data_IF_595066798727
#
_entry.id   IF_595066798727
#
_cell.length_a   1.000
_cell.length_b   1.000
_cell.length_c   1.000
_cell.angle_alpha   90.00
_cell.angle_beta   90.00
_cell.angle_gamma   90.00
#
_symmetry.space_group_name_H-M   'P 1'
#
loop_
_entity.id
_entity.type
_entity.pdbx_description
1 polymer ?
#
# COMPACT_ATOMS: atom_id res chain seq x y z
N UNK A 1 -0.33 36.17 47.48
CA UNK A 1 0.04 34.69 46.94
C UNK A 1 -0.72 33.83 45.89
N UNK A 2 -2.15 34.52 45.40
CA UNK A 2 -2.52 33.81 44.57
C UNK A 2 -1.96 33.17 42.88
N UNK A 3 -0.38 33.92 42.56
CA UNK A 3 -0.32 33.97 41.16
C UNK A 3 0.84 32.70 40.80
N UNK A 4 1.23 31.86 42.06
CA UNK A 4 2.41 31.44 42.26
C UNK A 4 1.41 29.57 41.90
N UNK A 5 0.52 29.53 42.27
CA UNK A 5 -0.23 28.14 41.26
C UNK A 5 -0.83 27.97 39.93
N UNK A 6 -0.89 28.99 39.35
CA UNK A 6 -1.20 29.38 37.94
C UNK A 6 -0.23 29.36 37.07
N UNK A 7 1.14 29.79 37.48
CA UNK A 7 1.90 29.40 36.46
C UNK A 7 3.02 28.21 36.96
N UNK A 8 2.54 27.65 38.19
CA UNK A 8 3.26 26.19 37.71
C UNK A 8 2.66 25.01 37.03
N UNK A 9 1.33 25.21 37.05
CA UNK A 9 0.64 24.43 36.49
C UNK A 9 0.82 24.50 34.67
N UNK A 10 0.76 26.18 34.26
CA UNK A 10 0.84 26.24 33.09
C UNK A 10 2.28 25.63 32.10
N UNK A 11 3.27 25.99 33.09
CA UNK A 11 4.36 25.99 32.78
C UNK A 11 4.67 23.74 33.08
N UNK A 12 4.22 23.27 33.75
CA UNK A 12 3.55 21.74 33.48
C UNK A 12 3.03 20.83 32.45
N UNK A 13 1.89 21.67 31.81
CA UNK A 13 1.33 21.98 30.85
C UNK A 13 1.68 21.92 29.41
N UNK A 14 3.23 22.69 29.53
CA UNK A 14 4.04 23.20 28.44
C UNK A 14 4.94 22.05 28.22
N UNK A 15 5.28 21.52 28.97
CA UNK A 15 6.37 20.58 28.89
C UNK A 15 5.53 19.44 28.39
N UNK A 16 4.58 19.33 29.10
CA UNK A 16 3.22 18.12 28.74
C UNK A 16 3.07 17.75 26.85
N UNK A 17 2.94 18.84 26.73
CA UNK A 17 2.36 19.34 24.58
C UNK A 17 3.69 19.16 24.37
N UNK A 18 4.98 19.53 24.62
CA UNK A 18 6.09 19.57 23.79
C UNK A 18 6.43 17.67 23.63
N UNK A 19 6.36 17.30 25.04
CA UNK A 19 6.52 16.19 24.77
C UNK A 19 5.61 15.03 24.12
N UNK A 20 4.06 15.56 24.25
CA UNK A 20 3.47 14.47 23.48
C UNK A 20 3.42 15.47 21.96
N UNK A 21 3.82 16.50 21.59
CA UNK A 21 4.38 16.33 20.11
C UNK A 21 5.38 15.29 18.88
N UNK A 22 6.40 15.68 20.16
CA UNK A 22 8.35 14.48 20.20
C UNK A 22 7.70 13.25 20.25
N UNK A 23 6.81 12.82 21.14
CA UNK A 23 6.50 11.20 20.89
C UNK A 23 5.58 10.99 19.33
N UNK A 24 4.56 11.91 19.70
CA UNK A 24 3.48 11.68 18.23
C UNK A 24 4.34 11.65 16.73
N UNK A 25 5.23 12.90 16.82
CA UNK A 25 6.02 13.20 15.23
C UNK A 25 7.21 11.84 15.27
N UNK A 26 7.93 11.76 16.81
CA UNK A 26 8.83 10.26 16.56
C UNK A 26 8.47 8.89 16.30
N UNK A 27 6.72 9.04 16.50
CA UNK A 27 6.15 7.65 15.99
C UNK A 27 5.94 7.57 14.01
N UNK A 28 5.43 9.08 13.53
CA UNK A 28 6.19 9.00 12.18
C UNK A 28 7.23 8.84 11.40
N UNK A 29 8.46 9.44 12.19
CA UNK A 29 9.81 9.23 11.88
C UNK A 29 10.11 7.75 12.03
N UNK A 30 9.64 7.14 12.69
CA UNK A 30 10.19 5.55 12.25
C UNK A 30 8.99 5.16 11.60
N UNK A 31 7.94 5.38 11.49
CA UNK A 31 6.82 4.71 10.55
C UNK A 31 7.54 5.20 8.86
N UNK A 32 7.38 6.36 8.80
CA UNK A 32 8.37 6.92 7.74
C UNK A 32 9.75 5.95 7.08
N UNK A 33 10.58 5.67 8.02
CA UNK A 33 11.55 5.23 7.86
C UNK A 33 11.59 3.50 7.68
N UNK A 34 10.29 3.16 7.97
CA UNK A 34 10.05 1.59 7.54
C UNK A 34 9.77 1.39 6.11
N UNK A 35 9.00 2.42 5.14
CA UNK A 35 7.92 2.50 4.95
C UNK A 35 8.84 2.91 3.47
N UNK A 36 10.12 3.43 3.91
CA UNK A 36 11.47 4.12 2.97
C UNK A 36 12.46 2.66 2.76
N UNK A 37 12.55 2.17 3.79
CA UNK A 37 13.23 0.78 4.00
C UNK A 37 12.31 -0.46 2.84
N UNK A 38 11.42 -0.24 3.05
CA UNK A 38 10.11 -1.42 2.37
C UNK A 38 10.44 -1.14 0.77
N UNK A 39 9.87 0.06 1.03
CA UNK A 39 10.37 0.26 -0.90
C UNK A 39 11.43 0.85 -1.72
N UNK A 40 12.70 1.00 -0.93
CA UNK A 40 13.67 0.81 -1.33
C UNK A 40 14.34 -0.93 -1.49
N UNK A 41 13.93 -1.80 -0.52
CA UNK A 41 14.13 -3.06 -0.59
C UNK A 41 13.60 -3.72 -1.95
N UNK A 42 12.10 -2.78 -1.94
CA UNK A 42 11.55 -3.59 -3.32
C UNK A 42 12.18 -3.31 -4.07
N UNK A 43 12.65 -2.13 -4.34
CA UNK A 43 13.10 -1.44 -6.42
C UNK A 43 14.04 -2.43 -6.19
N UNK A 44 15.21 -2.49 -5.32
CA UNK A 44 16.57 -3.08 -5.80
C UNK A 44 16.21 -4.89 -5.32
N UNK A 45 15.38 -5.42 -5.21
CA UNK A 45 14.95 -7.03 -5.48
C UNK A 45 15.37 -7.49 -7.05
N UNK A 46 16.80 -7.84 -7.17
CA UNK A 46 17.07 -8.42 -8.62
C UNK A 46 16.08 -9.23 -9.21
N UNK A 47 15.07 -10.10 -8.47
CA UNK A 47 13.72 -10.90 -9.03
C UNK A 47 12.65 -9.49 -9.37
N UNK A 48 12.49 -8.33 -8.98
CA UNK A 48 11.56 -7.74 -9.62
C UNK A 48 12.30 -6.71 -10.00
N UNK A 49 13.44 -6.34 -10.41
CA UNK A 49 14.90 -5.71 -11.23
C UNK A 49 15.23 -5.92 -12.46
N UNK A 50 14.89 -7.66 -13.20
CA UNK A 50 14.76 -7.70 -14.43
C UNK A 50 13.34 -7.90 -14.76
N UNK A 51 12.26 -6.92 -14.31
CA UNK A 51 11.14 -6.28 -14.88
C UNK A 51 11.49 -4.80 -15.99
N UNK A 52 12.89 -4.28 -16.02
CA UNK A 52 13.39 -3.17 -16.53
C UNK A 52 14.04 -3.45 -17.90
N UNK A 53 14.68 -4.62 -18.50
CA UNK A 53 15.06 -4.48 -19.36
C UNK A 53 14.41 -4.75 -20.50
N UNK A 54 13.40 -4.73 -21.25
CA UNK A 54 12.27 -4.56 -22.80
C UNK A 54 11.78 -3.45 -23.20
N UNK A 55 12.75 -1.98 -23.56
CA UNK A 55 12.46 -1.38 -23.75
C UNK A 55 14.24 -1.29 -24.39
N UNK A 56 13.92 -1.36 -26.00
CA UNK A 56 15.26 -1.77 -26.58
C UNK A 56 16.23 -0.21 -26.42
N UNK A 57 17.56 -0.66 -26.57
CA UNK A 57 18.55 0.10 -27.06
C UNK A 57 18.59 1.23 -28.04
N UNK A 58 17.48 1.99 -27.85
CA UNK A 58 17.04 2.94 -28.87
C UNK A 58 16.19 4.41 -28.66
N UNK A 59 17.09 5.34 -28.73
CA UNK A 59 15.93 6.50 -28.40
C UNK A 59 16.10 6.48 -27.10
N UNK A 60 16.93 7.11 -26.24
CA UNK A 60 17.45 8.46 -25.27
C UNK A 60 16.85 9.66 -25.73
N UNK A 61 15.38 9.66 -26.09
CA UNK A 61 15.08 11.62 -25.88
C UNK A 61 13.31 11.51 -25.35
N UNK A 62 12.87 12.33 -24.79
CA UNK A 62 11.53 12.55 -24.34
C UNK A 62 11.19 11.31 -23.51
N UNK A 63 10.50 11.98 -22.46
CA UNK A 63 10.10 11.47 -21.31
C UNK A 63 8.76 10.63 -21.44
N UNK A 64 8.94 9.46 -21.27
CA UNK A 64 7.86 8.48 -20.28
C UNK A 64 8.53 7.18 -20.29
N UNK A 65 9.27 6.94 -19.57
CA UNK A 65 9.33 5.57 -18.59
C UNK A 65 8.36 5.23 -18.25
N UNK A 66 7.59 4.02 -19.08
CA UNK A 66 6.22 3.20 -18.79
C UNK A 66 6.83 2.71 -17.50
N UNK A 67 6.77 2.87 -16.30
CA UNK A 67 7.37 2.44 -15.09
C UNK A 67 5.77 1.31 -14.74
N UNK A 68 6.18 -0.02 -14.56
CA UNK A 68 5.52 -1.28 -14.61
C UNK A 68 5.07 -0.55 -13.11
N UNK A 69 3.36 -1.15 -13.30
CA UNK A 69 2.76 -1.18 -11.84
C UNK A 69 3.18 -1.43 -10.39
N UNK A 70 3.83 -2.64 -10.45
CA UNK A 70 5.24 -2.64 -9.44
C UNK A 70 5.69 -1.37 -8.78
N UNK A 71 6.56 -0.77 -9.90
CA UNK A 71 7.84 0.03 -9.74
C UNK A 71 7.13 1.58 -9.28
N UNK A 72 5.37 1.84 -9.70
CA UNK A 72 4.82 2.86 -9.38
C UNK A 72 4.07 2.49 -7.64
N UNK A 73 3.80 1.55 -7.37
CA UNK A 73 3.43 1.09 -6.10
C UNK A 73 4.72 1.38 -5.36
N UNK A 74 6.18 0.82 -5.47
CA UNK A 74 7.05 0.43 -4.82
C UNK A 74 7.72 2.68 -4.54
N UNK A 75 7.83 3.02 -6.01
CA UNK A 75 7.98 4.70 -5.76
C UNK A 75 6.51 5.38 -4.79
N UNK A 76 5.78 5.06 -4.81
CA UNK A 76 4.50 5.86 -3.77
C UNK A 76 5.17 5.36 -2.45
N UNK A 77 5.61 4.19 -1.88
CA UNK A 77 5.46 4.03 -0.91
C UNK A 77 7.01 4.68 -0.34
N UNK A 78 8.17 5.03 -0.98
CA UNK A 78 9.19 6.02 -1.19
C UNK A 78 9.04 7.28 -0.99
N UNK A 79 7.72 7.77 -1.76
CA UNK A 79 7.27 9.47 -1.28
C UNK A 79 6.65 9.36 -0.27
N UNK A 80 5.59 8.24 0.27
CA UNK A 80 4.99 8.47 1.21
C UNK A 80 5.66 8.49 2.62
N UNK A 81 6.71 7.63 2.93
CA UNK A 81 8.08 7.51 4.01
C UNK A 81 8.76 8.48 4.00
N UNK A 82 9.23 9.12 2.43
CA UNK A 82 10.20 10.37 2.36
C UNK A 82 9.45 11.25 3.37
N UNK A 83 8.20 11.66 2.63
CA UNK A 83 7.48 12.77 3.85
C UNK A 83 7.36 12.54 5.17
N UNK A 84 6.74 11.01 5.76
CA UNK A 84 6.25 11.20 6.71
C UNK A 84 7.89 11.19 8.18
N UNK A 85 9.34 11.05 7.23
CA UNK A 85 10.30 11.09 7.84
C UNK A 85 10.63 12.89 8.06
N UNK A 86 10.03 13.43 6.85
CA UNK A 86 10.51 15.02 6.80
C UNK A 86 9.40 15.69 7.41
N UNK A 87 8.24 15.23 7.57
CA UNK A 87 7.23 15.76 8.71
C UNK A 87 7.43 15.57 9.77
N UNK A 88 8.16 14.41 10.45
CA UNK A 88 7.87 14.25 12.13
C UNK A 88 9.37 14.86 12.73
N UNK A 89 10.52 14.43 11.40
CA UNK A 89 11.88 15.61 11.59
C UNK A 89 11.14 16.52 11.65
N UNK A 90 10.62 17.73 10.95
CA UNK A 90 10.45 19.03 11.11
C UNK A 90 9.20 19.22 12.37
N UNK A 91 8.47 18.55 13.22
CA UNK A 91 7.48 18.85 14.42
C UNK A 91 8.61 17.97 15.51
N UNK A 92 9.67 17.22 15.37
CA UNK A 92 10.52 17.43 16.19
C UNK A 92 11.44 18.30 16.75
N UNK A 93 11.99 18.37 15.79
CA UNK A 93 13.05 20.11 16.00
C UNK A 93 12.27 21.34 15.65
N UNK A 94 11.04 21.26 15.59
CA UNK A 94 10.25 22.53 15.76
C UNK A 94 10.21 22.65 17.49
N UNK A 95 9.60 21.65 18.16
CA UNK A 95 9.33 21.09 19.52
C UNK A 95 10.62 21.41 20.32
N UNK A 96 11.88 21.00 19.91
CA UNK A 96 13.02 20.77 20.60
C UNK A 96 13.83 22.17 20.66
N UNK A 97 13.72 22.65 19.59
CA UNK A 97 14.72 24.21 19.19
C UNK A 97 13.34 25.68 19.52
N UNK A 98 12.41 24.68 19.34
CA UNK A 98 11.21 26.03 19.50
C UNK A 98 11.47 27.23 18.60
N UNK A 99 11.90 27.25 17.26
CA UNK A 99 12.29 27.69 15.99
C UNK A 99 10.74 28.23 15.40
N UNK A 100 10.71 29.55 15.85
CA UNK A 100 8.81 29.95 15.49
C UNK A 100 8.33 29.59 13.74
N UNK A 101 9.66 29.63 12.64
CA UNK A 101 10.08 29.27 11.65
C UNK A 101 9.37 27.75 11.43
N UNK A 102 9.84 26.78 11.68
CA UNK A 102 9.98 25.48 11.72
C UNK A 102 8.46 24.97 12.36
N UNK A 103 7.37 25.42 13.14
CA UNK A 103 6.30 25.98 13.76
C UNK A 103 4.91 25.86 12.17
N UNK A 104 5.78 26.85 12.13
CA UNK A 104 4.71 27.49 10.64
C UNK A 104 4.95 26.55 9.00
N UNK A 105 6.32 26.59 9.19
CA UNK A 105 6.28 25.05 7.52
C UNK A 105 5.29 23.72 8.27
N UNK A 106 5.57 23.34 9.33
CA UNK A 106 5.10 22.08 10.16
C UNK A 106 3.46 22.39 9.64
N UNK A 107 2.64 23.35 10.10
CA UNK A 107 1.39 24.18 10.40
C UNK A 107 0.53 23.89 8.63
N UNK A 108 2.00 24.35 7.65
CA UNK A 108 1.41 24.99 6.45
C UNK A 108 1.71 23.50 5.76
N UNK A 109 2.61 22.50 5.83
CA UNK A 109 2.58 20.91 5.43
C UNK A 109 1.39 20.14 5.78
N UNK A 110 1.08 20.36 7.16
CA UNK A 110 0.02 19.66 7.38
C UNK A 110 -1.31 19.87 6.69
N UNK A 111 -1.44 21.44 6.91
CA UNK A 111 -2.61 22.07 6.05
C UNK A 111 -2.96 21.44 4.46
N UNK A 112 -1.84 21.39 4.18
CA UNK A 112 -1.40 21.23 2.36
C UNK A 112 -1.75 19.39 2.40
N UNK A 113 -1.51 18.30 3.36
CA UNK A 113 -2.03 17.17 3.40
C UNK A 113 -3.46 16.96 3.57
N UNK A 114 -4.44 17.69 4.28
CA UNK A 114 -5.40 17.95 4.70
C UNK A 114 -6.42 18.17 3.57
N UNK A 115 -5.50 19.24 2.95
CA UNK A 115 -6.50 19.59 0.86
C UNK A 115 -6.37 18.42 0.22
N UNK A 116 -4.89 17.87 0.28
CA UNK A 116 -4.70 16.80 -0.52
C UNK A 116 -5.87 15.38 -0.06
N UNK A 117 -5.86 15.09 0.97
CA UNK A 117 -6.58 14.10 1.75
C UNK A 117 -8.52 14.27 1.01
N UNK A 118 -8.86 15.61 0.87
CA UNK A 118 -10.23 15.96 0.60
C UNK A 118 -10.28 15.63 -0.97
N UNK A 119 -9.82 15.87 -1.52
CA UNK A 119 -8.91 15.53 -2.77
C UNK A 119 -9.48 14.31 -3.23
N UNK A 120 -8.62 13.08 -2.54
CA UNK A 120 -8.52 11.74 -2.84
C UNK A 120 -9.76 11.45 -2.80
N UNK A 121 -10.53 11.69 -1.59
CA UNK A 121 -11.68 11.24 -0.94
C UNK A 121 -12.99 11.97 -2.17
N UNK A 122 -12.59 12.51 -2.74
CA UNK A 122 -13.60 12.99 -3.63
C UNK A 122 -13.49 12.94 -4.97
N UNK A 123 -12.53 12.41 -5.71
CA UNK A 123 -12.02 11.24 -6.58
C UNK A 123 -12.40 10.39 -6.57
N UNK A 124 -12.03 9.41 -5.27
CA UNK A 124 -12.65 8.34 -4.98
C UNK A 124 -13.82 8.34 -5.13
N UNK A 125 -14.66 8.92 -4.32
CA UNK A 125 -16.31 9.07 -4.75
C UNK A 125 -17.30 9.00 -6.05
N UNK A 126 -16.09 10.11 -6.90
CA UNK A 126 -17.00 10.93 -8.11
C UNK A 126 -16.65 9.70 -9.05
N UNK A 127 -15.17 9.27 -9.06
CA UNK A 127 -15.04 8.30 -10.30
C UNK A 127 -15.27 6.70 -9.35
N UNK A 128 -15.75 6.15 -8.78
CA UNK A 128 -15.82 5.02 -8.04
C UNK A 128 -16.24 3.89 -8.98
N UNK A 129 -17.52 4.63 -10.06
CA UNK A 129 -17.95 3.74 -10.83
C UNK A 129 -17.01 3.25 -12.53
N UNK A 130 -16.16 4.62 -12.05
CA UNK A 130 -15.15 4.07 -13.62
C UNK A 130 -13.68 3.04 -13.27
N UNK A 131 -13.43 3.43 -11.91
CA UNK A 131 -12.23 2.10 -11.72
C UNK A 131 -12.35 0.67 -12.26
N UNK A 132 -13.69 0.26 -12.33
CA UNK A 132 -13.82 -1.06 -12.83
C UNK A 132 -13.70 -1.32 -14.24
N UNK A 133 -14.34 -0.44 -15.09
CA UNK A 133 -13.88 -0.18 -16.15
C UNK A 133 -12.91 0.17 -16.70
N UNK A 134 -11.95 0.92 -16.19
CA UNK A 134 -10.21 0.86 -16.36
C UNK A 134 -9.88 -0.43 -15.81
N UNK A 135 -9.38 -0.81 -14.47
CA UNK A 135 -8.64 -1.36 -14.12
C UNK A 135 -8.64 -2.81 -14.21
N UNK A 136 -10.23 -3.32 -14.54
CA UNK A 136 -10.19 -4.81 -14.54
C UNK A 136 -9.37 -5.29 -15.78
N UNK A 137 -9.83 -4.65 -17.25
CA UNK A 137 -9.17 -5.29 -18.59
C UNK A 137 -7.58 -4.75 -18.22
N UNK A 138 -7.21 -3.86 -17.74
CA UNK A 138 -5.55 -3.89 -17.66
C UNK A 138 -5.24 -5.21 -16.49
N UNK A 139 -5.73 -5.56 -14.87
CA UNK A 139 -5.66 -6.82 -14.86
C UNK A 139 -6.10 -7.93 -15.78
N UNK A 140 -6.63 -8.00 -16.18
CA UNK A 140 -7.02 -9.27 -17.23
C UNK A 140 -5.60 -9.02 -18.19
N UNK A 141 -5.65 -8.24 -18.96
CA UNK A 141 -4.35 -7.90 -19.68
C UNK A 141 -2.96 -8.73 -18.84
N UNK A 142 -2.91 -8.43 -18.05
CA UNK A 142 -1.79 -8.73 -17.22
C UNK A 142 -1.46 -10.31 -17.05
N UNK A 143 -2.73 -10.78 -16.63
CA UNK A 143 -2.81 -11.89 -17.00
C UNK A 143 -2.33 -12.56 -18.17
N UNK A 144 -3.26 -12.38 -19.39
CA UNK A 144 -3.38 -12.99 -20.64
C UNK A 144 -1.27 -12.99 -20.95
N UNK A 145 -0.70 -11.63 -20.79
CA UNK A 145 0.62 -11.35 -21.21
C UNK A 145 1.51 -11.65 -20.49
N UNK A 146 1.60 -11.46 -19.22
CA UNK A 146 2.89 -11.67 -18.05
C UNK A 146 2.15 -13.22 -17.19
N UNK A 147 0.90 -13.43 -17.00
CA UNK A 147 1.13 -14.80 -16.02
C UNK A 147 1.70 -16.12 -17.17
N UNK A 148 2.85 -16.59 -16.49
CA UNK A 148 3.71 -17.70 -16.80
C UNK A 148 3.34 -18.85 -15.60
N UNK A 149 2.49 -18.76 -14.55
CA UNK A 149 2.72 -20.01 -13.40
C UNK A 149 3.55 -19.99 -12.70
N UNK A 150 3.56 -20.61 -11.06
CA UNK A 150 4.42 -20.97 -10.55
C UNK A 150 4.25 -22.49 -10.94
N UNK A 151 5.74 -22.69 -11.18
CA UNK A 151 6.44 -24.13 -10.77
C UNK A 151 6.24 -24.84 -9.04
N UNK A 152 5.04 -25.71 -8.71
CA UNK A 152 5.06 -26.42 -7.70
C UNK A 152 6.65 -26.98 -7.38
N UNK A 153 6.76 -26.75 -5.97
CA UNK A 153 8.11 -26.94 -5.95
C UNK A 153 9.66 -25.81 -6.17
N UNK A 154 9.14 -24.70 -6.99
CA UNK A 154 10.16 -23.90 -6.95
C UNK A 154 9.78 -22.39 -7.34
N UNK A 155 9.39 -21.48 -6.67
CA UNK A 155 8.78 -20.44 -6.75
C UNK A 155 9.90 -19.62 -7.29
N UNK A 156 11.59 -19.67 -7.35
CA UNK A 156 12.14 -19.31 -7.63
C UNK A 156 12.44 -18.61 -9.03
N UNK A 157 11.72 -19.79 -9.96
CA UNK A 157 11.76 -19.36 -11.27
C UNK A 157 10.71 -18.82 -11.75
N UNK A 158 9.45 -18.60 -10.64
CA UNK A 158 8.05 -17.92 -11.15
C UNK A 158 8.45 -16.21 -11.16
N UNK A 159 7.51 -15.82 -12.41
CA UNK A 159 7.97 -14.11 -12.62
C UNK A 159 6.91 -13.39 -11.28
N UNK A 160 7.11 -12.39 -11.41
CA UNK A 160 6.40 -11.35 -10.37
C UNK A 160 5.25 -11.46 -10.24
N UNK A 161 4.65 -11.25 -11.59
CA UNK A 161 3.42 -11.11 -11.74
C UNK A 161 2.58 -12.65 -11.85
N UNK A 162 3.21 -13.76 -12.01
CA UNK A 162 2.45 -15.00 -11.41
C UNK A 162 2.25 -14.85 -10.12
N UNK A 163 3.36 -14.95 -9.17
CA UNK A 163 3.42 -14.61 -8.24
C UNK A 163 2.01 -13.68 -7.23
N UNK A 164 2.32 -12.87 -7.69
CA UNK A 164 1.21 -11.73 -7.60
C UNK A 164 -0.15 -12.33 -7.36
N UNK A 165 -0.50 -12.33 -9.11
CA UNK A 165 -1.70 -13.19 -8.90
C UNK A 165 -1.90 -14.41 -8.01
N UNK A 166 -0.97 -15.27 -7.83
CA UNK A 166 -1.16 -16.78 -6.91
C UNK A 166 -1.27 -16.38 -5.61
N UNK A 167 -0.92 -15.25 -5.06
CA UNK A 167 -0.93 -14.95 -3.54
C UNK A 167 -2.28 -14.60 -3.57
N UNK A 168 -2.85 -13.48 -4.05
CA UNK A 168 -3.82 -12.55 -4.05
C UNK A 168 -4.89 -13.59 -4.34
N UNK A 169 -5.00 -14.65 -5.39
CA UNK A 169 -6.39 -15.65 -5.62
C UNK A 169 -5.86 -16.76 -4.41
N UNK A 170 -5.08 -16.91 -3.45
CA UNK A 170 -4.79 -17.47 -2.23
C UNK A 170 -5.47 -17.24 -1.30
N UNK A 171 -5.11 -15.33 -1.30
CA UNK A 171 -5.26 -14.74 0.35
C UNK A 171 -6.91 -13.79 -0.33
N UNK A 172 -7.59 -14.42 -1.36
CA UNK A 172 -8.22 -13.50 -1.08
C UNK A 172 -9.72 -14.40 -1.23
N UNK A 173 -9.31 -15.64 -1.78
CA UNK A 173 -10.29 -16.49 -2.33
C UNK A 173 -10.82 -16.23 -3.55
N UNK A 174 -10.33 -16.18 -4.55
CA UNK A 174 -10.75 -15.38 -5.95
C UNK A 174 -10.13 -15.92 -6.76
N UNK A 175 -10.72 -16.08 -8.45
CA UNK A 175 -10.14 -17.00 -9.45
C UNK A 175 -9.65 -15.27 -10.85
N UNK A 176 -8.61 -15.12 -11.19
CA UNK A 176 -8.93 -14.26 -12.54
C UNK A 176 -8.72 -12.86 -12.05
N UNK A 177 -8.49 -11.98 -12.68
CA UNK A 177 -9.06 -10.68 -12.64
C UNK A 177 -10.36 -10.42 -12.58
N UNK A 178 -11.63 -10.86 -13.36
CA UNK A 178 -12.76 -10.73 -13.54
C UNK A 178 -13.66 -11.95 -12.98
N UNK A 179 -12.66 -13.08 -13.92
CA UNK A 179 -13.41 -14.52 -13.18
C UNK A 179 -12.05 -15.52 -14.27
N UNK A 180 -12.70 -16.66 -13.51
CA UNK A 180 -12.32 -17.76 -14.04
C UNK A 180 -11.46 -17.69 -15.90
N UNK A 181 -12.54 -17.52 -16.31
CA UNK A 181 -12.17 -17.67 -17.67
C UNK A 181 -10.73 -16.88 -17.86
N UNK A 182 -10.53 -15.57 -17.24
CA UNK A 182 -9.47 -14.32 -18.06
C UNK A 182 -7.70 -15.90 -18.04
N UNK A 183 -7.81 -16.53 -17.49
CA UNK A 183 -6.92 -18.22 -18.01
C UNK A 183 -7.16 -18.63 -19.06
N UNK A 184 -8.03 -18.36 -19.86
CA UNK A 184 -8.31 -19.05 -21.25
C UNK A 184 -7.80 -18.78 -22.72
N UNK A 185 -6.85 -17.46 -22.11
CA UNK A 185 -6.18 -16.89 -23.42
C UNK A 185 -4.63 -16.36 -22.65
N UNK A 186 -4.32 -16.83 -21.93
CA UNK A 186 -2.86 -16.99 -21.85
C UNK A 186 -1.87 -16.70 -22.45
N UNK A 187 -1.17 -16.29 -22.86
CA UNK A 187 0.10 -17.02 -23.71
C UNK A 187 1.22 -17.27 -23.44
N UNK A 188 1.45 -16.99 -22.13
CA UNK A 188 2.92 -17.45 -21.62
C UNK A 188 3.32 -18.38 -20.52
N UNK A 189 2.24 -18.89 -20.36
CA UNK A 189 1.72 -20.14 -19.60
C UNK A 189 1.71 -21.01 -19.68
N UNK A 190 2.73 -22.13 -19.50
CA UNK A 190 2.46 -23.32 -19.36
C UNK A 190 1.47 -24.17 -18.74
N UNK A 191 0.49 -24.87 -19.26
CA UNK A 191 -0.55 -25.23 -18.94
C UNK A 191 -0.62 -26.87 -18.37
N UNK A 192 0.89 -27.12 -18.53
CA UNK A 192 0.70 -28.55 -18.17
C UNK A 192 0.53 -28.82 -16.94
N UNK A 193 -0.12 -30.43 -16.66
CA UNK A 193 -0.13 -30.50 -15.24
C UNK A 193 1.03 -31.11 -14.94
N UNK A 194 1.51 -30.87 -13.60
CA UNK A 194 2.91 -31.45 -13.34
C UNK A 194 2.29 -32.49 -12.44
N UNK A 195 1.29 -33.20 -11.92
CA UNK A 195 0.54 -34.37 -11.99
C UNK A 195 0.25 -35.58 -12.44
N UNK A 196 -0.01 -35.00 -13.46
CA UNK A 196 -0.81 -35.85 -14.95
C UNK A 196 -0.48 -35.38 -16.09
N UNK A 197 0.74 -34.84 -17.08
CA UNK A 197 1.71 -34.67 -18.48
C UNK A 197 0.05 -34.66 -19.24
N UNK A 198 -0.75 -35.52 -19.07
CA UNK A 198 -1.81 -35.83 -19.95
C UNK A 198 -2.84 -34.92 -20.49
N UNK A 199 -2.55 -34.17 -18.80
CA UNK A 199 -3.54 -33.25 -18.51
C UNK A 199 -3.45 -31.51 -18.96
N UNK A 200 -4.53 -30.76 -19.40
CA UNK A 200 -4.01 -29.24 -18.67
C UNK A 200 -4.68 -28.60 -17.98
N UNK A 201 -4.04 -27.65 -17.45
CA UNK A 201 -4.52 -26.34 -16.06
C UNK A 201 -5.54 -25.98 -16.92
N UNK A 202 -6.84 -25.99 -16.77
CA UNK A 202 -7.64 -24.57 -16.93
C UNK A 202 -7.24 -23.27 -16.45
N UNK A 203 -7.27 -23.49 -15.00
CA UNK A 203 -6.42 -22.46 -13.94
C UNK A 203 -5.49 -22.98 -13.28
N UNK A 204 -5.21 -21.69 -12.64
CA UNK A 204 -3.43 -22.14 -11.41
C UNK A 204 -4.39 -22.69 -10.48
N UNK A 205 -3.46 -23.25 -9.65
CA UNK A 205 -3.89 -24.17 -8.06
C UNK A 205 -4.12 -23.40 -7.03
N UNK A 206 -4.12 -21.89 -7.30
CA UNK A 206 -4.54 -20.96 -6.00
C UNK A 206 -5.86 -20.20 -6.21
N UNK A 207 -6.26 -21.09 -7.70
CA UNK A 207 -7.96 -20.70 -7.89
C UNK A 207 -8.61 -21.69 -7.41
N UNK A 208 -8.05 -22.61 -6.09
CA UNK A 208 -9.00 -23.84 -6.30
C UNK A 208 -8.61 -23.83 -4.28
N UNK A 209 -9.40 -24.40 -3.59
CA UNK A 209 -9.54 -24.86 -2.09
C UNK A 209 -8.44 -25.85 -1.90
N UNK A 210 -7.09 -24.76 -1.47
CA UNK A 210 -5.85 -26.42 -0.82
C UNK A 210 -5.98 -26.03 0.59
N UNK A 211 -7.31 -26.61 0.91
CA UNK A 211 -7.57 -27.24 2.25
C UNK A 211 -6.50 -26.91 3.59
N UNK A 212 -5.74 -27.36 3.55
CA UNK A 212 -4.44 -27.88 4.64
C UNK A 212 -3.53 -26.55 4.32
N UNK A 213 -3.24 -25.34 3.37
CA UNK A 213 -2.84 -24.56 3.62
C UNK A 213 -3.26 -23.42 4.55
N UNK A 214 -2.53 -23.02 5.78
CA UNK A 214 -2.85 -21.97 6.55
C UNK A 214 -2.00 -20.12 5.90
N UNK A 215 -1.24 -20.63 5.11
CA UNK A 215 -0.47 -19.59 4.60
C UNK A 215 -0.08 -20.09 3.60
N UNK A 216 0.28 -18.31 2.63
CA UNK A 216 1.14 -18.41 1.59
C UNK A 216 2.79 -18.70 1.90
N UNK A 217 3.02 -19.27 2.98
CA UNK A 217 4.36 -19.20 3.15
C UNK A 217 4.51 -20.96 3.49
N UNK A 218 3.57 -21.53 3.50
CA UNK A 218 3.32 -23.11 4.21
C UNK A 218 2.25 -23.56 3.16
N UNK A 219 2.48 -23.37 1.49
CA UNK A 219 1.74 -24.29 0.96
C UNK A 219 1.62 -25.53 1.11
N UNK A 220 0.72 -26.37 0.65
CA UNK A 220 0.77 -28.12 0.60
C UNK A 220 1.98 -28.57 -0.39
N UNK A 221 2.67 -29.41 0.03
CA UNK A 221 3.74 -30.05 -0.86
C UNK A 221 2.99 -31.22 -1.74
N UNK A 222 1.37 -31.22 -2.03
CA UNK A 222 0.73 -31.71 -2.48
C UNK A 222 -0.52 -31.50 -2.91
N UNK A 223 -0.61 -31.00 -4.20
CA UNK A 223 -1.91 -30.42 -4.68
C UNK A 223 -2.49 -31.22 -5.31
N UNK A 224 -2.59 -32.84 -5.59
CA UNK A 224 -3.83 -33.49 -5.75
C UNK A 224 -4.50 -33.75 -5.87
N UNK A 225 -5.15 -33.06 -4.44
CA UNK A 225 -6.37 -32.90 -4.09
C UNK A 225 -6.96 -31.76 -4.93
N UNK A 226 -6.94 -31.04 -5.16
CA UNK A 226 -6.64 -29.45 -6.15
C UNK A 226 -6.81 -29.81 -7.76
N UNK A 227 -5.90 -31.27 -7.79
CA UNK A 227 -5.86 -31.11 -9.59
C UNK A 227 -7.34 -31.39 -10.22
N UNK A 228 -8.22 -31.71 -9.71
CA UNK A 228 -9.66 -31.85 -10.47
C UNK A 228 -10.15 -30.13 -10.48
N UNK A 229 -9.91 -29.73 -10.04
CA UNK A 229 -10.94 -28.71 -10.03
C UNK A 229 -9.72 -27.48 -11.20
N UNK A 230 -8.41 -27.92 -10.76
CA UNK A 230 -7.01 -26.55 -11.54
C UNK A 230 -7.45 -27.41 -12.85
N UNK A 231 -7.63 -28.50 -13.46
CA UNK A 231 -8.11 -28.79 -14.60
C UNK A 231 -9.36 -28.64 -15.45
N UNK A 232 -10.52 -28.80 -14.46
CA UNK A 232 -11.74 -28.80 -15.03
C UNK A 232 -12.32 -27.58 -15.13
N UNK A 233 -11.42 -26.60 -14.31
CA UNK A 233 -11.84 -25.51 -13.32
C UNK A 233 -13.05 -25.79 -12.45
N UNK A 234 -13.64 -26.48 -12.14
CA UNK A 234 -15.18 -27.16 -11.06
C UNK A 234 -14.42 -27.05 -9.66
N UNK A 235 -15.04 -26.34 -9.12
CA UNK A 235 -14.78 -26.11 -7.76
C UNK A 235 -13.90 -24.73 -7.51
N UNK A 236 -13.34 -24.52 -8.68
CA UNK A 236 -12.62 -22.91 -8.27
C UNK A 236 -13.33 -21.62 -7.93
N UNK A 237 -12.33 -20.58 -7.06
CA UNK A 237 -13.50 -19.76 -7.01
C UNK A 237 -13.82 -18.86 -7.95
N UNK A 238 -15.17 -19.25 -8.28
CA UNK A 238 -16.24 -17.87 -9.32
C UNK A 238 -16.34 -17.04 -9.17
N UNK A 239 -15.87 -16.12 -8.49
CA UNK A 239 -15.79 -14.38 -8.24
C UNK A 239 -14.43 -13.53 -8.93
N UNK A 240 -14.10 -13.06 -9.46
CA UNK A 240 -13.21 -12.15 -9.94
C UNK A 240 -12.60 -11.66 -8.37
N UNK A 241 -10.97 -11.66 -8.68
CA UNK A 241 -9.84 -11.19 -7.42
C UNK A 241 -10.22 -9.30 -7.31
N UNK A 242 -10.45 -8.74 -8.51
CA UNK A 242 -11.21 -7.40 -8.35
C UNK A 242 -12.29 -7.15 -7.67
N UNK A 243 -13.23 -7.82 -8.00
CA UNK A 243 -14.83 -8.29 -7.29
C UNK A 243 -14.73 -8.24 -5.62
N UNK A 244 -13.67 -8.96 -5.66
CA UNK A 244 -13.46 -9.99 -4.32
C UNK A 244 -12.96 -9.02 -3.29
N UNK A 245 -11.98 -8.34 -3.92
CA UNK A 245 -11.50 -7.41 -3.33
C UNK A 245 -12.25 -6.23 -2.86
N UNK A 246 -13.02 -5.19 -3.94
CA UNK A 246 -14.05 -4.57 -3.36
C UNK A 246 -15.26 -4.95 -2.29
N UNK A 247 -15.54 -6.19 -2.34
CA UNK A 247 -16.21 -6.57 -1.55
C UNK A 247 -15.44 -6.82 0.16
N UNK A 248 -14.55 -7.04 -0.10
CA UNK A 248 -13.47 -6.88 1.46
C UNK A 248 -13.67 -5.13 2.26
N UNK A 249 -13.11 -4.73 1.01
CA UNK A 249 -13.26 -2.88 1.39
C UNK A 249 -14.36 -2.63 1.33
N UNK A 250 -15.49 -3.13 0.54
CA UNK A 250 -17.27 -2.70 1.45
C UNK A 250 -17.23 -3.25 2.46
N UNK A 251 -16.89 -4.37 3.05
CA UNK A 251 -17.28 -5.18 4.59
C UNK A 251 -16.86 -4.09 4.97
N UNK A 252 -15.60 -3.59 4.99
CA UNK A 252 -14.48 -2.78 6.14
C UNK A 252 -14.81 -1.27 5.97
N UNK A 253 -15.50 -0.61 5.24
CA UNK A 253 -16.07 0.84 4.87
C UNK A 253 -16.13 1.77 6.09
N UNK A 254 -16.83 0.95 6.91
CA UNK A 254 -17.02 1.82 7.98
C UNK A 254 -15.91 1.91 9.35
N UNK A 255 -14.84 0.87 9.17
CA UNK A 255 -13.74 1.12 9.74
C UNK A 255 -12.56 1.85 9.30
N UNK A 256 -12.93 2.19 7.48
CA UNK A 256 -11.52 3.00 6.90
C UNK A 256 -12.47 4.27 6.82
N UNK A 257 -13.61 4.69 6.94
CA UNK A 257 -13.91 5.80 7.43
C UNK A 257 -13.91 6.56 9.02
N UNK A 258 -14.25 5.14 10.09
CA UNK A 258 -13.09 5.76 10.95
C UNK A 258 -11.89 5.96 11.38
N UNK A 259 -11.61 5.34 10.55
CA UNK A 259 -9.88 5.79 10.41
C UNK A 259 -9.50 7.12 9.76
N UNK A 260 -10.37 7.64 9.04
CA UNK A 260 -10.46 9.09 8.10
C UNK A 260 -10.44 10.07 8.62
N UNK A 261 -11.50 9.86 10.03
CA UNK A 261 -12.00 10.91 10.25
C UNK A 261 -10.74 11.00 11.98
N UNK A 262 -10.26 9.38 12.52
CA UNK A 262 -9.45 10.07 13.40
C UNK A 262 -8.26 10.59 12.93
N UNK A 263 -7.89 10.30 11.87
CA UNK A 263 -6.27 11.00 10.79
C UNK A 263 -6.80 12.51 11.21
N UNK A 264 -7.88 12.94 10.96
CA UNK A 264 -7.99 14.16 9.94
C UNK A 264 -8.52 14.86 11.42
N UNK A 265 -9.22 14.54 12.65
CA UNK A 265 -9.01 14.69 13.57
C UNK A 265 -7.57 15.28 14.66
N UNK A 266 -6.54 14.12 14.21
CA UNK A 266 -5.08 14.26 14.80
C UNK A 266 -4.57 15.59 14.23
N UNK A 267 -4.73 15.65 13.05
CA UNK A 267 -4.11 16.53 11.79
C UNK A 267 -4.81 18.16 12.32
N UNK A 268 -5.62 18.06 12.17
CA UNK A 268 -6.26 19.13 13.16
C UNK A 268 -5.71 19.85 14.32
N UNK A 269 -5.52 18.80 15.29
CA UNK A 269 -5.03 19.09 16.79
C UNK A 269 -3.66 19.54 16.18
N UNK A 270 -2.74 18.54 15.63
CA UNK A 270 -1.50 18.96 15.13
C UNK A 270 -1.58 20.52 14.56
N UNK A 271 -2.23 21.41 13.92
CA UNK A 271 -2.21 22.77 13.50
C UNK A 271 -2.28 23.56 14.84
N UNK A 272 -3.57 23.08 15.47
CA UNK A 272 -3.85 23.75 16.48
C UNK A 272 -2.61 23.74 17.47
N UNK A 273 -2.30 22.60 17.48
CA UNK A 273 -0.81 22.60 18.83
C UNK A 273 0.35 23.44 17.80
N UNK A 274 0.37 23.53 16.96
CA UNK A 274 1.98 24.15 15.80
C UNK A 274 1.53 25.72 16.28
N UNK A 275 0.03 25.87 15.69
CA UNK A 275 -0.51 27.63 15.88
C UNK A 275 -0.34 28.10 17.75
N UNK A 276 -0.55 27.04 18.38
CA UNK A 276 -0.56 27.83 20.30
C UNK A 276 0.89 28.03 20.52
N UNK A 277 1.64 26.83 20.29
CA UNK A 277 3.37 26.75 20.40
C UNK A 277 3.48 27.59 19.79
N UNK A 278 3.28 28.53 18.74
CA UNK A 278 3.74 29.58 17.86
C UNK A 278 3.52 31.04 18.94
N UNK A 279 1.81 31.27 18.91
CA UNK A 279 1.62 32.41 19.35
C UNK A 279 2.41 32.63 20.88
N UNK A 280 2.42 31.57 21.88
CA UNK A 280 3.03 31.55 23.09
C UNK A 280 4.32 32.37 23.30
N UNK A 281 5.22 31.20 21.94
CA UNK A 281 6.55 32.31 21.86
C UNK A 281 6.99 33.48 21.51
N UNK A 282 5.62 34.01 21.00
CA UNK A 282 5.39 35.40 20.85
C UNK A 282 5.27 36.15 22.19
N UNK A 283 4.43 35.66 23.38
CA UNK A 283 4.24 36.64 24.19
C UNK A 283 5.36 36.50 25.25
N UNK A 284 6.31 35.46 25.17
CA UNK A 284 7.33 35.22 26.04
C UNK A 284 8.64 36.56 25.53
N UNK A 285 8.51 36.74 24.48
CA UNK A 285 9.75 37.44 23.78
C UNK A 285 9.20 38.99 23.71
N UNK A 286 7.73 39.21 24.13
CA UNK A 286 7.23 40.67 24.22
C UNK A 286 7.22 41.11 25.67
N UNK A 287 7.98 40.04 26.61
CA UNK A 287 8.32 40.41 28.11
C UNK A 287 9.77 40.32 27.86
#
# INVERSE_FOLDING_TARGET
>A
MASGHGHGSMVMSMKLIRLLIVLFNLAFIVVGAVLLAIGVYVLKDPKMQQLGPLLNPEIMSSYSQSLTNFQVFAIAIIVIGSALLTIGFLGCCGAVKGFRFLHVIYATVICLIIIAEIIVVVVVIVYQGQFREELVPRLQNSIVTFYAGTPPYNSTSANSVSLSWDFAQFNLQCCGAASINDFSNTTNWDRRNPYNESTLLAVPFTCCPLGAAKSWTQLPTDLTPATTCATTGIGAYSQGCYDRLVDILLTYKKNVIIGCVIVGVIEILAVIFAIVLYRRKEDYASL
#
